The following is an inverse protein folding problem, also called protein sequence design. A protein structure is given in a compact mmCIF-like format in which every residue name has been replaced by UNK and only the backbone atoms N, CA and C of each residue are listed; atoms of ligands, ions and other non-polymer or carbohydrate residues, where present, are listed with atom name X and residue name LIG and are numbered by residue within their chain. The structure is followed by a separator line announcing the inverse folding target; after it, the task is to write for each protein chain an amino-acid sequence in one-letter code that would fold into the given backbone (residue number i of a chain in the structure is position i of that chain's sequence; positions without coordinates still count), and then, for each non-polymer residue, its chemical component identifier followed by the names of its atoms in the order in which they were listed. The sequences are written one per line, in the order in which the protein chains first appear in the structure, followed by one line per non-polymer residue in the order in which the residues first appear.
data_IF_154763605168
#
_entry.id   IF_154763605168
#
_cell.length_a   1.000
_cell.length_b   1.000
_cell.length_c   1.000
_cell.angle_alpha   90.00
_cell.angle_beta   90.00
_cell.angle_gamma   90.00
#
_symmetry.space_group_name_H-M   'P 1'
#
loop_
_entity.id
_entity.type
_entity.pdbx_description
1 polymer ?
#
# COMPACT_ATOMS: atom_id res chain seq x y z
N UNK A 1 -24.07 9.98 -27.69
CA UNK A 1 -23.03 11.15 -27.21
C UNK A 1 -23.02 10.58 -25.47
N UNK A 2 -21.82 9.74 -25.81
CA UNK A 2 -21.15 9.38 -24.13
C UNK A 2 -20.88 10.55 -23.81
N UNK A 3 -21.44 11.22 -22.66
CA UNK A 3 -20.89 12.78 -22.54
C UNK A 3 -19.79 12.08 -21.35
N UNK A 4 -18.29 11.95 -21.90
CA UNK A 4 -17.16 11.56 -21.01
C UNK A 4 -16.71 12.82 -19.98
N UNK A 5 -17.08 12.23 -18.63
CA UNK A 5 -16.56 12.81 -17.82
C UNK A 5 -15.36 13.65 -18.19
N UNK A 6 -15.21 14.61 -18.15
CA UNK A 6 -13.77 15.45 -18.55
C UNK A 6 -13.16 15.73 -17.18
N UNK A 7 -12.82 14.60 -16.45
CA UNK A 7 -12.15 14.72 -15.37
C UNK A 7 -10.78 15.52 -15.78
N UNK A 8 -10.05 16.84 -15.76
CA UNK A 8 -9.04 17.50 -15.44
C UNK A 8 -8.27 16.84 -14.54
N UNK A 9 -7.76 15.18 -14.91
CA UNK A 9 -6.70 14.59 -13.68
C UNK A 9 -5.62 15.71 -14.36
N UNK A 10 -4.94 16.44 -13.50
CA UNK A 10 -3.17 16.27 -13.47
C UNK A 10 -2.52 15.51 -13.11
N UNK A 11 -3.14 14.09 -12.89
CA UNK A 11 -2.02 12.67 -12.75
C UNK A 11 -3.26 11.79 -13.23
N UNK A 12 -2.46 10.49 -13.77
CA UNK A 12 -2.88 9.45 -13.67
C UNK A 12 -3.83 9.16 -12.08
N UNK A 13 -4.99 7.89 -12.51
CA UNK A 13 -5.41 7.68 -11.09
C UNK A 13 -4.54 6.66 -10.03
N UNK A 14 -3.87 6.23 -11.20
CA UNK A 14 -3.12 5.27 -9.56
C UNK A 14 -2.25 6.03 -9.05
N UNK A 15 -1.91 6.94 -9.67
CA UNK A 15 -0.50 7.74 -9.32
C UNK A 15 -0.98 8.69 -7.69
N UNK A 16 -2.56 9.05 -7.97
CA UNK A 16 -3.01 9.62 -6.39
C UNK A 16 -3.21 8.41 -5.64
N UNK A 17 -2.76 9.95 -4.22
CA UNK A 17 -2.97 9.29 -3.26
C UNK A 17 -4.42 9.37 -2.40
N UNK A 18 -4.91 8.34 -1.59
CA UNK A 18 -6.15 8.29 -1.05
C UNK A 18 -6.65 9.52 -0.85
N UNK A 19 -5.98 10.37 -0.46
CA UNK A 19 -6.39 11.59 -0.42
C UNK A 19 -6.61 12.54 -1.33
N UNK A 20 -6.03 12.77 -2.28
CA UNK A 20 -6.59 12.96 -3.38
C UNK A 20 -8.36 12.75 -4.28
N UNK A 21 -8.05 10.90 -4.31
CA UNK A 21 -9.14 10.22 -4.75
C UNK A 21 -10.19 10.60 -3.56
N UNK A 22 -9.79 11.11 -2.56
CA UNK A 22 -11.28 11.39 -1.96
C UNK A 22 -11.79 13.12 -2.78
N UNK A 23 -11.06 13.52 -2.86
CA UNK A 23 -11.27 15.17 -3.17
C UNK A 23 -11.54 15.05 -4.31
N UNK A 24 -11.51 14.48 -5.58
CA UNK A 24 -11.68 13.78 -6.92
C UNK A 24 -13.37 13.32 -6.64
N UNK A 25 -13.31 12.68 -5.79
CA UNK A 25 -14.97 11.36 -5.72
C UNK A 25 -15.83 12.61 -5.02
N UNK A 26 -15.46 13.37 -3.99
CA UNK A 26 -16.10 14.60 -3.96
C UNK A 26 -16.70 15.77 -4.66
N UNK A 27 -15.18 16.28 -5.52
CA UNK A 27 -15.83 17.14 -6.51
C UNK A 27 -16.10 16.88 -7.49
N UNK A 28 -15.92 15.35 -8.24
CA UNK A 28 -16.61 15.32 -9.69
C UNK A 28 -17.32 14.00 -9.58
N UNK A 29 -17.39 13.28 -8.92
CA UNK A 29 -18.38 11.50 -8.57
C UNK A 29 -19.37 11.46 -7.79
N UNK A 30 -20.46 12.23 -7.33
CA UNK A 30 -21.10 12.50 -6.02
C UNK A 30 -21.70 10.90 -5.72
N UNK A 31 -21.63 10.03 -7.21
CA UNK A 31 -22.12 8.51 -7.37
C UNK A 31 -21.40 7.30 -6.06
N UNK A 32 -20.33 8.03 -6.21
CA UNK A 32 -19.57 7.21 -4.99
C UNK A 32 -19.41 7.53 -3.11
N UNK A 33 -20.49 7.04 -2.63
CA UNK A 33 -21.06 7.00 -1.46
C UNK A 33 -20.03 6.10 -0.41
N UNK A 34 -19.50 7.22 0.67
CA UNK A 34 -18.33 6.55 1.60
C UNK A 34 -17.06 6.77 1.04
N UNK A 35 -16.79 7.39 0.11
CA UNK A 35 -15.26 7.65 0.15
C UNK A 35 -14.09 7.65 1.64
N UNK A 36 -14.70 8.87 2.61
CA UNK A 36 -14.20 8.71 3.99
C UNK A 36 -13.42 7.81 4.40
N UNK A 37 -14.25 6.69 4.12
CA UNK A 37 -14.24 4.94 4.73
C UNK A 37 -12.85 4.34 4.11
N UNK A 38 -12.75 4.48 2.22
CA UNK A 38 -12.40 3.66 1.89
C UNK A 38 -10.69 3.82 1.27
N UNK A 39 -10.28 2.29 1.30
CA UNK A 39 -8.57 3.16 1.05
C UNK A 39 -8.41 3.41 -0.37
N UNK A 40 -7.15 3.43 -0.37
CA UNK A 40 -6.93 3.90 -2.17
C UNK A 40 -6.93 2.98 -2.48
N UNK A 41 -7.13 2.01 -2.82
CA UNK A 41 -6.84 0.70 -3.71
C UNK A 41 -8.76 0.34 -4.17
N UNK A 42 -9.70 0.46 -2.90
CA UNK A 42 -11.22 0.29 -3.68
C UNK A 42 -11.89 1.83 -3.88
N UNK A 43 -11.28 2.85 -3.63
CA UNK A 43 -11.24 3.95 -4.50
C UNK A 43 -11.27 3.98 -5.74
N UNK A 44 -10.21 3.48 -6.27
CA UNK A 44 -9.53 3.34 -7.22
C UNK A 44 -10.61 2.57 -8.26
N UNK A 45 -10.92 1.19 -7.62
CA UNK A 45 -12.17 0.55 -7.91
C UNK A 45 -13.43 1.14 -8.51
N UNK A 46 -14.15 1.67 -7.48
CA UNK A 46 -14.94 2.55 -7.81
C UNK A 46 -15.31 3.62 -8.81
N UNK A 47 -14.15 4.02 -8.11
CA UNK A 47 -13.97 5.37 -9.35
C UNK A 47 -13.99 4.62 -11.31
N UNK A 48 -12.98 3.67 -10.89
CA UNK A 48 -12.92 3.30 -12.16
C UNK A 48 -14.40 2.63 -13.08
N UNK A 49 -15.10 2.19 -12.09
CA UNK A 49 -16.50 1.18 -12.55
C UNK A 49 -17.36 2.56 -13.01
N UNK A 50 -17.58 3.55 -12.12
CA UNK A 50 -18.26 5.02 -12.52
C UNK A 50 -18.21 5.49 -13.29
N UNK A 51 -16.72 5.90 -14.10
CA UNK A 51 -16.42 5.85 -14.99
C UNK A 51 -16.51 5.07 -16.42
N UNK A 52 -16.86 3.95 -16.28
CA UNK A 52 -17.10 2.89 -17.42
C UNK A 52 -15.87 2.25 -18.18
N UNK A 53 -14.97 2.76 -17.46
CA UNK A 53 -13.43 2.52 -17.67
C UNK A 53 -13.19 0.94 -16.93
N UNK A 54 -14.09 -0.45 -17.44
CA UNK A 54 -14.54 -1.17 -16.61
C UNK A 54 -13.27 -2.13 -17.55
N UNK A 55 -12.18 -2.69 -17.72
CA UNK A 55 -11.52 -3.39 -18.22
C UNK A 55 -10.24 -3.19 -17.66
N UNK A 56 -9.97 -4.54 -16.73
CA UNK A 56 -9.14 -5.52 -16.99
C UNK A 56 -7.29 -5.01 -16.29
N UNK A 57 -7.68 -3.74 -16.11
CA UNK A 57 -6.38 -3.55 -15.32
C UNK A 57 -6.70 -2.83 -14.01
N UNK A 58 -7.25 -3.09 -12.91
CA UNK A 58 -7.50 -2.62 -11.69
C UNK A 58 -5.84 -2.61 -11.03
N UNK A 59 -5.60 -2.01 -10.30
CA UNK A 59 -3.88 -1.18 -10.14
C UNK A 59 -3.54 -2.82 -9.70
N UNK A 60 -2.42 -3.32 -10.57
CA UNK A 60 -2.08 -4.72 -10.37
C UNK A 60 -1.34 -4.71 -9.42
N UNK A 61 -2.30 -5.20 -7.99
CA UNK A 61 -1.76 -5.13 -6.59
C UNK A 61 -0.85 -6.18 -6.19
N UNK A 62 0.27 -6.53 -6.42
CA UNK A 62 1.23 -7.51 -6.39
C UNK A 62 0.96 -8.59 -5.34
N UNK A 63 0.40 -9.75 -5.72
CA UNK A 63 0.15 -10.76 -5.16
C UNK A 63 0.92 -11.24 -3.86
N UNK A 64 2.07 -10.43 -3.22
CA UNK A 64 2.68 -10.18 -2.30
C UNK A 64 2.43 -9.19 -1.41
N UNK A 65 1.30 -8.41 -1.64
CA UNK A 65 1.00 -6.82 -1.09
C UNK A 65 1.04 -7.61 0.59
N UNK A 66 -0.36 -8.49 1.40
CA UNK A 66 -0.22 -9.15 2.11
C UNK A 66 1.09 -9.68 3.10
N UNK A 67 1.31 -10.67 2.06
CA UNK A 67 3.16 -11.05 2.82
C UNK A 67 4.25 -10.12 3.04
N UNK A 68 4.30 -8.97 2.09
CA UNK A 68 5.20 -8.03 2.44
C UNK A 68 4.66 -7.29 3.88
N UNK A 69 3.76 -6.92 4.33
CA UNK A 69 2.92 -6.23 5.10
C UNK A 69 3.31 -7.10 6.73
N UNK A 70 3.04 -9.08 6.45
CA UNK A 70 3.14 -8.74 7.59
C UNK A 70 4.41 -9.14 7.96
N UNK A 71 5.74 -9.87 6.81
CA UNK A 71 6.94 -9.56 6.81
C UNK A 71 7.39 -8.18 7.28
N UNK A 72 6.92 -6.81 7.23
CA UNK A 72 7.04 -5.55 7.74
C UNK A 72 6.98 -5.61 9.44
N UNK A 73 5.89 -5.97 10.05
CA UNK A 73 5.04 -6.99 10.84
C UNK A 73 6.24 -7.59 11.92
N UNK A 74 6.11 -8.39 11.49
CA UNK A 74 8.20 -9.33 12.64
C UNK A 74 9.38 -8.33 11.92
N UNK A 75 9.36 -7.48 11.44
CA UNK A 75 10.29 -6.51 11.24
C UNK A 75 10.53 -5.63 12.35
N UNK A 76 9.43 -5.09 12.67
CA UNK A 76 8.93 -4.36 13.58
C UNK A 76 9.71 -4.72 15.07
N UNK A 77 8.53 -6.40 15.31
CA UNK A 77 9.06 -7.39 16.91
C UNK A 77 10.31 -7.58 16.53
N UNK A 78 10.96 -8.24 15.56
CA UNK A 78 12.81 -7.99 15.97
C UNK A 78 13.16 -6.50 16.10
N UNK A 79 12.65 -5.89 16.07
CA UNK A 79 13.79 -4.31 15.90
C UNK A 79 13.54 -3.96 17.80
N UNK A 80 12.03 -4.30 18.19
CA UNK A 80 11.96 -3.93 19.84
C UNK A 80 12.67 -5.06 20.59
N UNK A 81 13.00 -6.27 20.24
CA UNK A 81 13.12 -7.56 20.80
C UNK A 81 14.64 -7.07 20.75
N UNK A 82 15.63 -6.67 19.65
CA UNK A 82 17.30 -5.86 19.45
C UNK A 82 17.45 -5.12 20.48
N UNK A 83 16.57 -3.95 21.05
CA UNK A 83 16.44 -3.25 21.72
C UNK A 83 16.47 -3.41 23.62
N UNK A 84 15.73 -5.00 23.41
CA UNK A 84 15.36 -5.25 24.84
C UNK A 84 16.45 -5.69 25.19
N UNK A 85 16.99 -6.51 24.12
CA UNK A 85 18.59 -7.37 25.12
C UNK A 85 19.68 -6.39 25.62
N UNK A 86 19.82 -7.00 26.84
CA UNK A 86 20.79 -6.20 27.32
C UNK A 86 21.52 -7.12 28.28
N UNK A 87 22.57 -7.51 29.19
CA UNK A 87 23.84 -7.96 29.60
C UNK A 87 24.81 -8.86 29.14
N UNK A 88 25.57 -9.21 29.87
CA UNK A 88 26.83 -10.10 29.52
C UNK A 88 25.97 -11.67 28.42
N UNK A 89 27.03 -11.37 26.88
CA UNK A 89 26.78 -12.59 26.09
C UNK A 89 25.43 -11.25 24.88
N UNK A 90 24.92 -10.42 25.24
CA UNK A 90 23.87 -9.46 24.23
C UNK A 90 24.63 -9.38 23.10
N UNK A 91 25.86 -9.17 23.14
CA UNK A 91 26.63 -9.17 21.55
C UNK A 91 26.07 -10.09 20.66
N UNK A 92 26.23 -11.11 20.53
CA UNK A 92 25.80 -12.24 19.77
C UNK A 92 24.44 -12.53 19.56
N UNK A 93 23.47 -12.13 20.45
CA UNK A 93 22.41 -12.01 20.55
C UNK A 93 21.54 -11.16 19.10
N UNK A 94 22.17 -9.86 19.49
CA UNK A 94 22.08 -8.14 18.90
C UNK A 94 22.50 -8.45 17.32
N UNK A 95 23.56 -9.48 17.23
CA UNK A 95 24.09 -9.46 15.74
C UNK A 95 23.21 -10.71 14.99
N UNK A 96 22.19 -11.66 16.07
CA UNK A 96 22.04 -12.59 15.11
C UNK A 96 20.51 -12.09 14.81
N UNK A 97 19.85 -11.69 15.80
CA UNK A 97 18.43 -9.91 15.21
C UNK A 97 18.48 -9.00 14.33
N UNK A 98 19.86 -8.13 14.50
CA UNK A 98 20.51 -7.82 13.02
C UNK A 98 20.28 -8.43 11.50
N UNK A 99 21.07 -9.66 11.74
CA UNK A 99 20.89 -10.61 10.31
C UNK A 99 19.55 -10.84 10.32
N UNK A 100 18.57 -11.42 11.05
CA UNK A 100 17.47 -11.89 10.91
C UNK A 100 16.60 -10.43 10.14
N UNK A 101 16.62 -9.07 10.85
CA UNK A 101 16.18 -7.98 10.13
C UNK A 101 16.41 -7.76 8.72
N UNK A 102 18.15 -7.68 8.45
CA UNK A 102 18.62 -7.65 7.18
C UNK A 102 18.03 -8.72 6.21
N UNK A 103 18.02 -10.39 6.19
CA UNK A 103 17.34 -11.05 5.70
C UNK A 103 15.76 -10.45 5.16
N UNK A 104 15.02 -10.15 6.01
CA UNK A 104 13.64 -9.83 6.03
C UNK A 104 13.62 -8.22 5.03
N UNK A 105 14.00 -7.84 5.43
CA UNK A 105 14.45 -6.27 4.55
C UNK A 105 14.97 -6.43 3.19
N UNK A 106 15.47 -7.32 2.64
CA UNK A 106 15.96 -7.77 1.21
C UNK A 106 14.88 -8.42 0.75
N UNK A 107 14.25 -9.99 1.42
CA UNK A 107 13.04 -10.35 1.03
C UNK A 107 11.86 -9.47 0.93
N UNK A 108 11.44 -8.53 1.42
CA UNK A 108 10.64 -7.63 0.98
C UNK A 108 10.81 -6.52 -0.04
N UNK A 109 11.90 -6.26 -0.06
CA UNK A 109 12.53 -5.46 -1.32
C UNK A 109 12.35 -6.10 -2.75
N UNK A 110 12.91 -7.63 -2.62
CA UNK A 110 12.67 -8.93 -3.68
C UNK A 110 10.99 -9.21 -3.95
N UNK A 111 10.34 -9.03 -2.87
CA UNK A 111 8.93 -9.27 -3.30
C UNK A 111 7.65 -8.00 -3.63
N UNK A 112 8.23 -6.69 -3.50
CA UNK A 112 8.16 -5.75 -3.69
C UNK A 112 8.28 -5.18 -5.76
N UNK A 113 9.40 -6.20 -5.86
CA UNK A 113 9.61 -5.79 -6.87
C UNK A 113 9.42 -6.61 -8.12
N UNK A 114 8.52 -7.62 -7.60
CA UNK A 114 8.01 -9.40 -7.92
C UNK A 114 6.40 -9.04 -8.39
#
# INVERSE_FOLDING_TARGET
MSEGLQLDLKKPLDKMTAKELRELVLKQIPQVTGASGLGKDELLVQIKEVLGIGGEDGPKVSPYKTKILSMKGKMRSLRAARTEVSGDGSRKQKEILRRQINKLKKRTRRLAKA
#
